data_IF_013575163159
#
_entry.id   IF_013575163159
#
_cell.length_a   1.000
_cell.length_b   1.000
_cell.length_c   1.000
_cell.angle_alpha   90.00
_cell.angle_beta   90.00
_cell.angle_gamma   90.00
#
_symmetry.space_group_name_H-M   'P 1'
#
loop_
_entity.id
_entity.type
_entity.pdbx_description
1 polymer ?
#
# COMPACT_ATOMS: atom_id res chain seq x y z
N UNK A 1 7.34 6.25 -38.94
CA UNK A 1 8.35 5.63 -38.38
C UNK A 1 8.63 4.50 -39.28
N UNK A 2 10.05 4.42 -39.56
CA UNK A 2 10.96 3.10 -40.11
C UNK A 2 11.54 2.53 -38.80
N UNK A 3 11.73 1.11 -38.67
CA UNK A 3 12.53 0.67 -38.03
C UNK A 3 13.57 1.33 -37.01
N UNK A 4 14.53 1.82 -38.75
CA UNK A 4 16.04 2.76 -38.03
C UNK A 4 15.28 3.89 -37.37
N UNK A 5 14.26 4.57 -37.60
CA UNK A 5 14.32 5.91 -36.53
C UNK A 5 13.36 5.30 -35.38
N UNK A 6 12.91 4.55 -34.86
CA UNK A 6 12.51 3.32 -33.61
C UNK A 6 13.43 3.56 -32.71
N UNK A 7 14.54 2.75 -33.48
CA UNK A 7 15.79 2.46 -33.09
C UNK A 7 16.42 3.28 -32.37
N UNK A 8 17.06 4.26 -33.44
CA UNK A 8 17.08 5.89 -32.56
C UNK A 8 16.64 6.46 -32.00
N UNK A 9 15.55 6.51 -31.62
CA UNK A 9 14.31 6.78 -30.62
C UNK A 9 14.69 6.57 -29.12
N UNK A 10 14.57 5.00 -29.44
CA UNK A 10 14.82 4.42 -28.22
C UNK A 10 16.13 4.42 -27.67
N UNK A 11 17.09 4.92 -28.08
CA UNK A 11 18.22 5.04 -27.89
C UNK A 11 18.62 6.18 -27.60
N UNK A 12 17.93 7.50 -27.76
CA UNK A 12 17.66 8.52 -27.14
C UNK A 12 16.53 8.55 -25.65
N UNK A 13 15.73 7.72 -25.68
CA UNK A 13 15.09 7.69 -24.51
C UNK A 13 16.01 6.91 -23.88
N UNK A 14 17.03 5.51 -23.33
CA UNK A 14 17.97 5.12 -23.02
C UNK A 14 16.84 3.68 -22.89
N UNK A 15 16.26 3.30 -23.64
CA UNK A 15 15.64 2.59 -23.68
C UNK A 15 15.90 1.11 -24.31
N UNK A 16 17.05 1.12 -24.81
CA UNK A 16 17.94 -0.31 -25.83
C UNK A 16 17.82 -1.50 -24.70
N UNK A 17 16.85 -2.81 -25.41
CA UNK A 17 17.51 -4.07 -25.43
C UNK A 17 18.62 -3.94 -25.38
N UNK A 18 19.71 -5.09 -25.14
CA UNK A 18 21.40 -5.39 -25.20
C UNK A 18 21.36 -6.17 -26.32
N UNK A 19 20.21 -6.80 -26.93
CA UNK A 19 19.99 -7.09 -28.06
C UNK A 19 20.09 -6.06 -29.44
N UNK A 20 19.58 -4.71 -28.82
CA UNK A 20 19.10 -3.96 -29.96
C UNK A 20 20.46 -2.73 -29.89
N UNK A 21 21.10 -2.83 -29.02
CA UNK A 21 22.68 -2.40 -28.63
C UNK A 21 23.51 -2.61 -29.96
N UNK A 22 23.68 -3.31 -30.32
CA UNK A 22 24.47 -4.32 -31.92
C UNK A 22 24.26 -3.63 -33.27
N UNK A 23 22.51 -3.37 -33.50
CA UNK A 23 21.56 -3.37 -34.50
C UNK A 23 22.03 -1.44 -34.19
N UNK A 24 21.81 -1.14 -33.12
CA UNK A 24 21.84 0.50 -32.91
C UNK A 24 23.45 0.78 -33.67
N UNK A 25 24.57 0.42 -33.36
CA UNK A 25 26.21 0.12 -33.67
C UNK A 25 26.02 0.24 -34.87
N UNK A 26 25.82 -0.68 -35.65
CA UNK A 26 25.67 -0.97 -37.19
C UNK A 26 25.02 0.42 -37.74
N UNK A 27 24.05 1.09 -37.35
CA UNK A 27 23.35 1.96 -37.70
C UNK A 27 23.90 3.45 -37.29
N UNK A 28 25.00 3.26 -36.38
CA UNK A 28 25.51 4.35 -35.86
C UNK A 28 26.84 4.72 -36.90
N UNK A 29 27.62 3.33 -36.90
CA UNK A 29 28.80 3.58 -38.10
C UNK A 29 28.53 3.59 -39.83
N UNK A 30 26.90 3.28 -39.63
CA UNK A 30 26.46 3.61 -41.21
C UNK A 30 25.72 4.70 -41.47
N UNK A 31 25.79 5.46 -40.64
CA UNK A 31 25.14 7.06 -40.85
C UNK A 31 25.13 8.00 -39.82
N UNK A 32 26.15 7.86 -39.08
CA UNK A 32 26.10 8.77 -37.74
C UNK A 32 25.70 10.50 -37.75
N UNK A 33 25.94 10.76 -38.87
CA UNK A 33 24.79 12.06 -39.04
C UNK A 33 23.30 12.24 -39.04
N UNK A 34 23.36 11.01 -39.54
CA UNK A 34 21.39 10.72 -39.08
C UNK A 34 21.40 10.68 -37.27
N UNK A 35 21.84 9.78 -36.88
CA UNK A 35 21.93 10.12 -35.66
C UNK A 35 22.21 10.93 -34.65
N UNK A 36 23.30 11.88 -35.35
CA UNK A 36 23.71 13.33 -34.77
C UNK A 36 22.27 14.64 -34.68
N UNK A 37 22.21 14.38 -36.09
CA UNK A 37 20.83 15.16 -36.03
C UNK A 37 19.00 14.74 -35.73
N UNK A 38 19.10 13.54 -35.56
CA UNK A 38 17.96 13.06 -34.78
C UNK A 38 17.89 13.27 -33.33
N UNK A 39 19.47 13.35 -32.72
CA UNK A 39 19.37 13.78 -31.28
C UNK A 39 19.21 15.14 -31.35
N UNK A 40 20.18 15.69 -31.85
CA UNK A 40 19.67 17.53 -31.99
C UNK A 40 18.43 17.63 -31.71
N UNK A 41 17.56 17.49 -32.89
CA UNK A 41 16.44 17.69 -32.62
C UNK A 41 15.43 17.03 -31.58
N UNK A 42 16.01 16.13 -30.82
CA UNK A 42 15.31 15.94 -29.64
C UNK A 42 15.37 16.47 -28.20
N UNK A 43 17.11 17.13 -28.54
CA UNK A 43 17.39 18.14 -27.21
C UNK A 43 16.98 19.51 -27.67
N UNK A 44 16.63 19.65 -28.38
CA UNK A 44 16.31 21.00 -29.15
C UNK A 44 14.67 20.96 -28.66
N UNK A 45 13.80 20.12 -28.90
CA UNK A 45 12.40 19.93 -28.71
C UNK A 45 12.59 20.25 -26.90
N UNK A 46 13.58 19.09 -26.20
CA UNK A 46 13.39 19.24 -24.59
C UNK A 46 14.37 20.37 -24.26
N UNK A 47 14.70 21.11 -24.83
CA UNK A 47 15.22 22.86 -24.52
C UNK A 47 14.20 23.63 -25.03
N UNK A 48 12.92 23.37 -25.37
CA UNK A 48 12.14 24.33 -25.44
C UNK A 48 11.22 23.86 -24.58
N UNK A 49 10.87 22.47 -24.00
CA UNK A 49 9.75 22.27 -23.59
C UNK A 49 10.24 22.43 -21.97
N UNK A 50 11.59 22.63 -21.36
CA UNK A 50 12.32 22.73 -20.28
C UNK A 50 12.06 24.20 -20.00
N UNK A 51 12.15 25.05 -21.21
CA UNK A 51 12.20 26.44 -21.43
C UNK A 51 10.67 27.11 -20.67
N UNK A 52 9.64 26.60 -21.34
CA UNK A 52 8.32 27.16 -20.89
C UNK A 52 7.73 26.31 -19.65
N UNK A 53 8.65 25.21 -19.37
CA UNK A 53 7.74 24.74 -17.88
C UNK A 53 8.36 25.51 -16.79
N UNK A 54 7.49 26.36 -16.01
CA UNK A 54 8.21 26.97 -14.91
C UNK A 54 8.23 26.14 -13.61
N UNK A 55 9.13 25.03 -13.35
CA UNK A 55 9.50 24.30 -12.19
C UNK A 55 9.03 25.09 -11.07
N UNK A 56 9.09 26.51 -10.71
CA UNK A 56 8.85 27.08 -9.64
C UNK A 56 7.06 27.16 -9.33
N UNK A 57 6.25 26.56 -9.83
CA UNK A 57 4.66 27.04 -10.31
C UNK A 57 4.08 25.68 -8.84
N UNK A 58 3.98 25.83 -7.81
CA UNK A 58 3.07 24.81 -6.93
C UNK A 58 1.88 24.77 -7.67
N UNK A 59 1.80 23.59 -7.82
CA UNK A 59 0.53 22.64 -8.44
C UNK A 59 -0.58 22.79 -8.31
N UNK A 60 -1.61 23.77 -9.01
CA UNK A 60 -2.77 24.14 -8.21
C UNK A 60 -3.52 22.94 -7.72
N UNK A 61 -4.10 23.57 -6.26
CA UNK A 61 -4.69 21.91 -5.52
C UNK A 61 -4.12 20.95 -5.64
N UNK A 62 -2.93 20.63 -5.64
CA UNK A 62 -2.03 19.64 -4.86
C UNK A 62 -2.87 18.72 -4.05
N UNK A 63 -3.05 19.50 -2.64
CA UNK A 63 -3.75 18.92 -1.91
C UNK A 63 -5.15 17.88 -2.38
N UNK A 64 -6.18 18.30 -3.76
CA UNK A 64 -7.16 17.66 -4.02
C UNK A 64 -6.40 16.44 -5.31
N UNK A 65 -5.66 16.78 -5.90
CA UNK A 65 -5.12 15.23 -6.34
C UNK A 65 -4.38 14.15 -5.47
N UNK A 66 -3.79 14.51 -4.43
CA UNK A 66 -2.88 13.69 -3.40
C UNK A 66 -4.16 13.01 -2.43
N UNK A 67 -5.47 13.86 -2.67
CA UNK A 67 -6.80 13.22 -1.77
C UNK A 67 -7.48 12.15 -3.12
N UNK A 68 -7.44 12.55 -3.63
CA UNK A 68 -7.71 11.50 -4.94
C UNK A 68 -7.21 10.04 -5.40
N UNK A 69 -5.82 10.03 -5.74
CA UNK A 69 -4.64 9.17 -5.41
C UNK A 69 -5.20 8.53 -4.18
N UNK A 70 -5.04 8.79 -3.02
CA UNK A 70 -5.24 8.09 -1.99
C UNK A 70 -6.73 7.57 -2.04
N UNK A 71 -7.48 7.91 -2.40
CA UNK A 71 -8.61 7.32 -2.71
C UNK A 71 -8.59 5.93 -3.58
N UNK A 72 -8.27 6.17 -4.43
CA UNK A 72 -7.87 5.21 -5.63
C UNK A 72 -7.32 4.00 -5.29
N UNK A 73 -6.26 4.46 -4.16
CA UNK A 73 -5.19 3.69 -3.29
C UNK A 73 -6.14 2.57 -2.70
N UNK A 74 -6.79 3.07 -1.79
CA UNK A 74 -7.58 2.47 -0.68
C UNK A 74 -9.30 1.72 -1.45
N UNK A 75 -9.24 2.60 -2.55
CA UNK A 75 -10.33 1.71 -3.34
C UNK A 75 -9.83 -0.04 -3.81
N UNK A 76 -8.74 -0.04 -4.74
CA UNK A 76 -8.04 -1.12 -5.29
C UNK A 76 -7.58 -1.87 -4.00
N UNK A 77 -6.84 -2.09 -2.83
CA UNK A 77 -6.79 -2.75 -1.54
C UNK A 77 -8.01 -3.28 -1.07
N UNK A 78 -9.47 -2.37 -0.69
CA UNK A 78 -10.64 -3.25 -0.73
C UNK A 78 -11.37 -3.69 -1.69
N UNK A 79 -10.85 -3.76 -3.06
CA UNK A 79 -11.43 -4.56 -4.12
C UNK A 79 -10.52 -5.53 -4.38
N UNK A 80 -9.29 -5.47 -3.98
CA UNK A 80 -8.46 -7.13 -4.09
C UNK A 80 -8.51 -8.17 -2.45
N UNK A 81 -9.02 -7.26 -1.25
CA UNK A 81 -9.67 -8.14 -0.44
C UNK A 81 -11.08 -8.95 0.02
N UNK A 82 -12.03 -8.38 -1.00
CA UNK A 82 -13.30 -8.92 -0.98
C UNK A 82 -13.49 -10.10 -2.10
N UNK A 83 -12.54 -10.60 -2.42
CA UNK A 83 -12.54 -11.75 -3.34
C UNK A 83 -12.30 -12.98 -3.20
N UNK A 84 -12.64 -12.73 -1.93
CA UNK A 84 -12.61 -14.56 -1.13
C UNK A 84 -13.58 -14.48 -0.12
N UNK A 85 -15.18 -14.06 -0.41
CA UNK A 85 -16.06 -13.85 0.57
C UNK A 85 -17.29 -14.82 0.97
N UNK A 86 -17.38 -15.60 1.83
CA UNK A 86 -18.06 -16.88 2.21
C UNK A 86 -19.77 -16.28 2.20
N UNK A 87 -20.33 -15.48 1.65
CA UNK A 87 -21.63 -14.97 1.35
C UNK A 87 -22.18 -15.52 0.50
N UNK A 88 -21.76 -15.82 -0.48
CA UNK A 88 -22.01 -16.44 -1.96
C UNK A 88 -22.85 -18.13 -1.19
N UNK A 89 -22.30 -18.60 -0.21
CA UNK A 89 -22.28 -19.96 0.04
C UNK A 89 -24.06 -19.59 1.28
N UNK A 90 -23.93 -18.67 1.83
CA UNK A 90 -25.43 -18.29 2.63
C UNK A 90 -26.50 -18.16 2.00
N UNK A 91 -26.59 -17.47 0.54
CA UNK A 91 -27.50 -17.59 -0.17
C UNK A 91 -28.33 -18.48 -1.07
N UNK A 92 -27.69 -19.34 -1.11
CA UNK A 92 -27.72 -20.70 -1.60
C UNK A 92 -29.08 -21.71 -0.79
N UNK A 93 -29.21 -21.86 0.58
CA UNK A 93 -29.95 -22.19 0.97
C UNK A 93 -31.08 -21.62 1.57
N UNK A 94 -31.70 -20.64 0.93
CA UNK A 94 -33.03 -19.45 0.72
C UNK A 94 -33.60 -20.13 -0.15
N UNK A 95 -32.99 -20.83 -1.05
CA UNK A 95 -33.65 -21.26 -2.31
C UNK A 95 -34.29 -22.79 -2.28
N UNK A 96 -34.51 -23.34 -0.80
CA UNK A 96 -35.59 -24.73 -0.58
C UNK A 96 -36.55 -24.29 -0.55
N UNK A 97 -37.56 -24.40 -0.57
CA UNK A 97 -38.93 -24.45 -0.74
C UNK A 97 -39.85 -25.11 0.92
N UNK A 98 -38.80 -26.11 1.38
CA UNK A 98 -38.76 -26.84 2.61
C UNK A 98 -38.60 -25.92 4.21
N UNK A 99 -38.01 -24.99 4.29
CA UNK A 99 -37.28 -24.26 5.35
C UNK A 99 -38.29 -23.11 6.37
N UNK A 100 -39.46 -22.85 5.11
CA UNK A 100 -40.26 -21.48 6.05
C UNK A 100 -41.03 -22.06 7.28
N UNK A 101 -41.27 -23.27 7.76
CA UNK A 101 -41.64 -23.41 8.88
C UNK A 101 -40.91 -23.61 10.38
N UNK A 102 -39.87 -23.47 9.77
CA UNK A 102 -38.39 -23.18 11.28
C UNK A 102 -37.87 -21.56 10.87
N UNK A 103 -37.82 -20.82 9.84
CA UNK A 103 -37.74 -19.64 9.60
C UNK A 103 -38.59 -18.16 10.75
N UNK A 104 -39.96 -18.71 10.63
CA UNK A 104 -41.10 -18.05 11.50
C UNK A 104 -40.72 -18.12 12.90
N UNK A 105 -40.31 -19.13 13.10
CA UNK A 105 -39.59 -19.67 14.89
C UNK A 105 -38.30 -18.63 14.96
N UNK A 106 -37.56 -18.62 14.46
CA UNK A 106 -36.23 -18.29 14.38
C UNK A 106 -36.26 -16.27 14.75
N UNK A 107 -37.29 -15.94 13.61
CA UNK A 107 -37.45 -14.86 13.88
C UNK A 107 -37.77 -14.64 14.53
N UNK A 108 -38.98 -14.99 15.42
CA UNK A 108 -39.47 -14.83 17.03
C UNK A 108 -38.58 -14.68 17.49
N UNK A 109 -37.67 -15.91 17.45
CA UNK A 109 -36.72 -16.07 18.74
C UNK A 109 -35.69 -14.26 18.46
N UNK A 110 -35.18 -14.26 17.32
CA UNK A 110 -34.45 -12.99 16.94
C UNK A 110 -35.14 -11.72 17.39
N UNK A 111 -36.46 -11.33 17.12
CA UNK A 111 -37.15 -10.13 17.67
C UNK A 111 -36.93 -10.35 19.24
N UNK A 112 -37.22 -11.59 19.87
CA UNK A 112 -37.05 -11.16 21.94
C UNK A 112 -35.91 -11.04 21.71
N UNK A 113 -34.81 -11.36 21.35
CA UNK A 113 -33.15 -11.28 22.01
C UNK A 113 -32.70 -9.78 21.51
N UNK A 114 -32.99 -9.23 20.35
CA UNK A 114 -33.38 -7.76 20.22
C UNK A 114 -33.62 -6.51 21.19
N UNK A 115 -33.97 -7.07 22.07
CA UNK A 115 -34.72 -5.90 22.79
C UNK A 115 -33.35 -5.14 23.96
N UNK A 116 -32.17 -5.36 23.73
CA UNK A 116 -31.05 -4.96 24.25
C UNK A 116 -29.61 -4.39 22.84
N UNK A 117 -30.08 -3.51 22.39
CA UNK A 117 -29.60 -2.89 21.09
C UNK A 117 -29.41 -1.63 21.15
N UNK A 118 -29.10 -0.93 22.56
CA UNK A 118 -28.71 0.61 22.74
C UNK A 118 -28.24 1.00 21.39
N UNK A 119 -28.95 1.84 20.75
CA UNK A 119 -28.24 2.67 19.33
C UNK A 119 -27.48 3.70 19.92
N UNK A 120 -26.07 3.22 20.25
CA UNK A 120 -24.90 4.00 20.46
C UNK A 120 -24.69 4.43 18.62
N UNK A 121 -23.79 6.10 18.78
CA UNK A 121 -23.60 6.33 17.43
C UNK A 121 -21.81 6.23 17.85
N UNK A 122 -21.30 5.38 17.26
CA UNK A 122 -20.01 4.55 17.36
C UNK A 122 -19.38 3.76 16.78
N UNK A 123 -18.36 3.83 16.39
CA UNK A 123 -17.41 2.68 15.23
C UNK A 123 -18.49 1.30 16.19
N UNK A 124 -18.49 0.44 15.40
CA UNK A 124 -19.14 -1.03 15.84
C UNK A 124 -17.42 -1.20 15.10
N UNK A 125 -16.75 -2.66 15.91
CA UNK A 125 -15.85 -3.00 15.77
C UNK A 125 -16.39 -4.53 15.00
N UNK A 126 -16.31 -4.81 13.78
CA UNK A 126 -17.00 -5.79 13.17
C UNK A 126 -15.94 -7.16 13.39
N UNK A 127 -14.68 -7.19 13.26
CA UNK A 127 -14.20 -8.15 13.77
C UNK A 127 -12.84 -8.03 14.63
N UNK A 128 -11.99 -9.45 15.84
CA UNK A 128 -11.00 -8.82 15.58
C UNK A 128 -10.50 -10.19 15.94
N UNK A 129 -9.46 -10.38 15.58
CA UNK A 129 -8.58 -11.67 15.24
C UNK A 129 -6.99 -11.70 16.33
N UNK A 130 -6.80 -12.13 16.88
CA UNK A 130 -6.02 -12.16 17.78
C UNK A 130 -5.05 -13.75 17.47
N UNK A 131 -3.48 -13.52 17.08
CA UNK A 131 -2.80 -14.32 16.55
C UNK A 131 -2.23 -15.56 17.66
N UNK A 132 -2.12 -14.87 19.30
CA UNK A 132 -2.20 -16.29 19.99
C UNK A 132 -3.50 -17.06 20.28
N UNK A 133 -3.36 -18.24 21.05
CA UNK A 133 -4.78 -18.59 21.28
C UNK A 133 -4.52 -18.76 22.50
N UNK A 134 -3.82 -17.71 23.50
CA UNK A 134 -3.87 -17.65 25.02
C UNK A 134 -3.81 -16.37 25.29
N UNK A 135 -4.82 -15.47 24.19
CA UNK A 135 -5.06 -14.08 24.25
C UNK A 135 -6.38 -13.99 23.79
N UNK A 136 -7.59 -13.72 24.59
CA UNK A 136 -8.86 -13.61 24.53
C UNK A 136 -9.10 -12.28 24.02
N UNK A 137 -10.18 -11.60 23.15
CA UNK A 137 -10.89 -10.46 23.35
C UNK A 137 -12.22 -10.16 24.22
N UNK A 138 -11.47 -9.22 25.20
CA UNK A 138 -13.15 -9.45 26.11
C UNK A 138 -14.26 -8.41 25.57
N UNK A 139 -13.67 -7.67 25.65
CA UNK A 139 -14.61 -6.41 24.39
C UNK A 139 -14.31 -5.47 23.53
N UNK A 140 -14.51 -5.07 22.97
CA UNK A 140 -14.16 -4.25 21.51
C UNK A 140 -15.43 -3.17 21.31
N UNK A 141 -14.94 -1.83 21.46
CA UNK A 141 -16.49 -0.65 21.30
C UNK A 141 -16.06 0.55 21.90
N UNK A 142 -16.78 1.52 21.36
CA UNK A 142 -16.26 3.02 21.53
C UNK A 142 -16.97 3.35 23.01
N UNK A 143 -16.09 3.52 23.76
CA UNK A 143 -15.94 4.66 25.23
C UNK A 143 -15.67 5.82 25.14
N UNK A 144 -16.90 6.26 25.28
CA UNK A 144 -17.63 7.57 25.21
C UNK A 144 -16.27 8.70 26.18
N UNK A 145 -16.29 8.31 27.61
CA UNK A 145 -15.40 8.71 28.58
C UNK A 145 -14.40 8.63 28.55
N UNK A 146 -13.60 7.81 27.55
CA UNK A 146 -12.03 7.65 26.83
C UNK A 146 -12.15 8.15 25.40
N UNK A 147 -13.18 8.77 24.87
CA UNK A 147 -13.44 9.05 23.48
C UNK A 147 -12.75 8.71 22.17
N UNK A 148 -12.53 7.13 22.47
CA UNK A 148 -11.92 6.54 21.73
C UNK A 148 -11.94 4.77 21.73
N UNK A 149 -11.96 4.21 20.51
CA UNK A 149 -12.28 2.69 20.80
C UNK A 149 -11.16 2.06 21.48
N UNK A 150 -12.21 1.57 22.47
CA UNK A 150 -11.50 0.49 23.46
C UNK A 150 -11.68 -1.28 23.01
N UNK A 151 -10.19 -1.70 23.13
CA UNK A 151 -10.27 -3.02 23.27
C UNK A 151 -9.90 -3.47 24.45
N UNK A 152 -10.69 -4.82 24.55
CA UNK A 152 -9.75 -5.05 26.10
C UNK A 152 -9.65 -6.48 25.75
N UNK A 153 -8.40 -6.76 25.87
CA UNK A 153 -7.83 -8.01 26.01
C UNK A 153 -7.27 -8.62 26.70
N UNK A 154 -7.66 -10.36 26.94
CA UNK A 154 -7.15 -10.97 28.61
C UNK A 154 -6.24 -12.17 27.63
N UNK A 155 -5.37 -12.64 28.88
CA UNK A 155 -4.02 -13.54 28.44
C UNK A 155 -3.31 -13.39 28.20
N UNK A 156 -3.01 -11.65 28.15
CA UNK A 156 -1.61 -10.82 27.94
C UNK A 156 -0.73 -11.29 29.23
N UNK A 157 0.62 -11.85 28.98
CA UNK A 157 1.45 -11.86 30.17
C UNK A 157 1.61 -10.44 30.86
N UNK A 158 1.85 -10.52 32.19
CA UNK A 158 1.62 -9.41 32.76
C UNK A 158 3.49 -8.17 32.42
N UNK A 159 3.29 -7.09 31.90
CA UNK A 159 4.47 -6.33 31.46
C UNK A 159 5.44 -5.98 33.17
N UNK A 160 5.99 -6.33 33.11
CA UNK A 160 6.81 -5.89 34.12
C UNK A 160 7.28 -4.21 34.06
N UNK A 161 6.36 -3.66 35.23
CA UNK A 161 6.88 -2.45 36.45
C UNK A 161 8.27 -1.50 35.26
N UNK A 162 9.48 -2.34 35.57
CA UNK A 162 10.89 -1.66 35.15
C UNK A 162 10.91 -1.83 33.94
N UNK A 163 9.89 -2.00 32.63
CA UNK A 163 10.15 -2.44 31.06
C UNK A 163 10.11 -0.89 30.78
N UNK A 164 11.26 -0.37 30.36
CA UNK A 164 11.57 0.75 29.94
C UNK A 164 11.04 0.70 27.99
N UNK A 165 9.90 1.17 27.95
CA UNK A 165 10.26 1.19 26.00
C UNK A 165 10.48 1.49 25.10
N UNK A 166 11.13 2.52 26.10
CA UNK A 166 12.18 3.96 25.39
C UNK A 166 13.63 3.48 24.86
N UNK A 167 14.00 2.17 25.23
CA UNK A 167 15.11 1.45 24.53
C UNK A 167 15.45 1.88 23.25
N UNK A 168 14.07 1.38 22.43
CA UNK A 168 14.40 1.30 21.21
C UNK A 168 13.45 1.59 20.63
N UNK A 169 13.81 3.44 20.99
CA UNK A 169 13.15 4.32 20.13
C UNK A 169 14.43 4.55 19.00
N UNK A 170 13.74 4.39 17.80
CA UNK A 170 14.50 4.33 16.42
C UNK A 170 14.59 5.84 16.40
N UNK A 171 15.75 6.71 15.96
CA UNK A 171 16.00 7.97 15.82
C UNK A 171 17.33 8.69 14.77
N UNK A 172 17.72 7.41 13.97
CA UNK A 172 18.16 7.44 13.04
C UNK A 172 18.11 6.25 12.40
N UNK A 173 18.62 6.71 10.78
CA UNK A 173 18.92 5.33 9.89
C UNK A 173 20.10 5.37 9.17
N UNK A 174 20.42 4.70 8.78
CA UNK A 174 21.79 4.85 7.32
C UNK A 174 21.93 3.41 6.95
N UNK A 175 22.10 4.21 5.27
CA UNK A 175 22.67 3.22 4.44
C UNK A 175 23.42 2.77 3.85
N UNK A 176 24.79 3.32 4.56
CA UNK A 176 25.68 2.83 4.45
C UNK A 176 26.03 1.27 4.20
N UNK A 177 24.99 0.13 4.57
CA UNK A 177 25.32 -1.20 4.48
C UNK A 177 25.63 -1.47 3.29
N UNK A 178 25.63 -2.91 2.63
CA UNK A 178 25.78 -3.08 1.05
C UNK A 178 24.49 -2.68 0.67
N UNK A 179 24.05 -2.54 -1.07
CA UNK A 179 23.39 -2.07 -1.61
C UNK A 179 22.01 -2.94 -1.57
N UNK A 180 20.72 -2.46 -0.80
CA UNK A 180 19.40 -3.31 -0.75
C UNK A 180 19.63 -3.36 1.03
N UNK A 181 19.79 -2.80 2.08
CA UNK A 181 19.91 -2.97 3.33
C UNK A 181 20.06 -1.63 4.04
N UNK A 182 18.64 -1.35 4.97
CA UNK A 182 18.77 -0.13 5.61
C UNK A 182 18.92 -0.36 7.03
N UNK A 183 19.84 0.13 7.76
CA UNK A 183 20.03 -0.06 9.32
C UNK A 183 19.44 1.38 10.32
N UNK A 184 18.68 0.89 11.05
CA UNK A 184 18.30 1.37 11.97
C UNK A 184 18.72 1.23 13.38
N UNK A 185 18.84 2.93 13.85
CA UNK A 185 19.31 2.90 15.15
C UNK A 185 18.74 3.49 16.12
N UNK A 186 18.72 3.02 17.86
CA UNK A 186 18.52 3.53 18.61
C UNK A 186 19.13 5.11 19.34
N UNK A 187 18.80 5.44 20.36
CA UNK A 187 20.08 6.53 20.73
C UNK A 187 20.98 6.31 21.23
N UNK A 188 21.34 4.99 21.65
CA UNK A 188 22.77 4.99 21.74
C UNK A 188 23.62 4.42 21.07
N UNK A 189 22.88 4.64 19.48
CA UNK A 189 23.89 4.12 18.59
C UNK A 189 23.67 2.54 18.25
N UNK A 190 22.80 1.64 18.81
CA UNK A 190 22.62 0.16 18.28
C UNK A 190 22.11 0.15 17.65
N UNK A 191 22.03 -0.89 16.71
CA UNK A 191 21.27 -1.39 15.53
C UNK A 191 19.98 -1.96 16.21
N UNK A 192 18.74 -1.48 15.85
CA UNK A 192 17.41 -1.94 16.64
C UNK A 192 16.47 -3.01 14.96
N UNK A 193 16.90 -2.20 14.03
CA UNK A 193 16.49 -3.07 13.24
C UNK A 193 17.15 -3.09 11.80
N UNK A 194 17.23 -4.08 11.09
CA UNK A 194 17.30 -4.39 9.30
C UNK A 194 16.76 -4.17 8.52
N UNK A 195 16.19 -3.78 7.76
CA UNK A 195 15.03 -3.49 6.54
C UNK A 195 16.00 -3.60 5.18
N UNK A 196 15.59 -5.04 4.34
CA UNK A 196 15.81 -5.19 3.05
C UNK A 196 15.16 -4.52 2.36
N UNK A 197 15.59 -3.57 1.07
CA UNK A 197 15.28 -2.61 -0.14
C UNK A 197 15.30 -3.08 -1.33
N UNK A 198 14.78 -2.58 -1.77
CA UNK A 198 15.15 -2.80 -3.34
C UNK A 198 16.95 -1.85 -3.83
N UNK A 199 16.93 -1.88 -5.08
CA UNK A 199 17.67 -0.78 -5.90
C UNK A 199 17.16 0.73 -5.24
N UNK A 200 16.08 0.97 -4.87
CA UNK A 200 15.57 2.23 -5.21
C UNK A 200 15.09 2.48 -3.40
N UNK A 201 15.64 1.70 -2.39
CA UNK A 201 15.69 1.93 -1.10
C UNK A 201 14.16 1.83 -0.70
N UNK A 202 12.86 1.07 -0.86
CA UNK A 202 12.02 0.53 -0.59
C UNK A 202 11.49 -0.34 -0.11
N UNK A 203 10.84 -0.61 1.22
CA UNK A 203 11.14 -2.13 1.25
C UNK A 203 10.44 -2.94 0.67
N UNK A 204 11.44 -4.51 0.33
CA UNK A 204 10.99 -5.64 0.24
C UNK A 204 9.53 -6.11 0.95
N UNK A 205 8.53 -5.84 -0.23
CA UNK A 205 6.89 -6.56 0.24
C UNK A 205 6.66 -7.91 -0.85
N UNK A 206 6.93 -8.84 0.32
CA UNK A 206 6.57 -10.33 -0.32
C UNK A 206 5.29 -10.48 0.52
#
# INVERSE_FOLDING_TARGET
MTEKEELVTRWIDGELTPGQELEFKKIEELDLDFCASFKAASEDVREALRSEFNSEVEVPHGDFFNSQIEKRIRQSYVKESQATGVLGAAIIWIKSPFTWAAASAFCLLLFLSNKNLDQGIGSTVVSTYSPDPSVSIVSAGYNEEAGATVIKLEGLERIPDDTDFSVNHIVSYDRQGPPGFVHFYNKQNEVVYIMETDEYGLPNVF
#
